data_IF_187662299696
#
_entry.id   IF_187662299696
#
_cell.length_a   1.000
_cell.length_b   1.000
_cell.length_c   1.000
_cell.angle_alpha   90.00
_cell.angle_beta   90.00
_cell.angle_gamma   90.00
#
_symmetry.space_group_name_H-M   'P 1'
#
loop_
_entity.id
_entity.type
_entity.pdbx_description
1 polymer ?
#
# COMPACT_ATOMS: atom_id res chain seq x y z
N UNK A 1 -33.31 -110.44 31.63
CA UNK A 1 -33.57 -109.57 32.88
C UNK A 1 -32.40 -107.91 32.65
N UNK A 2 -31.47 -108.62 31.02
CA UNK A 2 -30.70 -107.36 31.01
C UNK A 2 -31.12 -106.29 30.34
N UNK A 3 -32.34 -106.44 29.48
CA UNK A 3 -32.66 -105.77 28.66
C UNK A 3 -33.67 -104.32 29.81
N UNK A 4 -34.32 -104.57 30.90
CA UNK A 4 -34.58 -103.25 31.45
C UNK A 4 -33.57 -102.39 31.99
N UNK A 5 -32.51 -103.10 31.95
CA UNK A 5 -31.03 -102.07 33.02
C UNK A 5 -30.54 -101.13 31.88
N UNK A 6 -30.68 -102.17 30.72
CA UNK A 6 -30.43 -100.80 29.38
C UNK A 6 -30.92 -99.82 29.07
N UNK A 7 -32.32 -100.03 29.05
CA UNK A 7 -34.10 -99.28 28.72
C UNK A 7 -33.92 -98.16 29.82
N UNK A 8 -33.15 -98.71 31.09
CA UNK A 8 -33.61 -97.45 31.98
C UNK A 8 -31.73 -96.26 31.82
N UNK A 9 -31.00 -96.77 31.90
CA UNK A 9 -29.59 -96.58 31.46
C UNK A 9 -29.75 -95.38 30.30
N UNK A 10 -30.36 -95.37 28.75
CA UNK A 10 -30.98 -95.25 27.77
C UNK A 10 -31.35 -93.82 28.73
N UNK A 11 -32.83 -94.31 29.22
CA UNK A 11 -34.06 -93.15 29.67
C UNK A 11 -32.76 -92.16 30.50
N UNK A 12 -31.76 -92.36 31.38
CA UNK A 12 -31.44 -91.59 32.06
C UNK A 12 -30.01 -90.63 30.98
N UNK A 13 -29.20 -91.26 30.46
CA UNK A 13 -28.83 -90.81 29.34
C UNK A 13 -29.32 -89.87 28.21
N UNK A 14 -30.31 -90.26 28.35
CA UNK A 14 -31.50 -89.12 27.28
C UNK A 14 -31.81 -87.93 28.24
N UNK A 15 -32.48 -88.21 29.28
CA UNK A 15 -32.57 -86.97 30.42
C UNK A 15 -31.18 -85.78 31.11
N UNK A 16 -30.31 -86.45 31.30
CA UNK A 16 -28.97 -85.81 31.16
C UNK A 16 -28.52 -84.64 29.86
N UNK A 17 -28.59 -85.27 28.58
CA UNK A 17 -28.85 -84.72 27.53
C UNK A 17 -29.40 -83.41 27.17
N UNK A 18 -30.94 -84.03 27.51
CA UNK A 18 -32.13 -82.89 27.55
C UNK A 18 -31.41 -81.87 28.82
N UNK A 19 -31.31 -82.14 29.94
CA UNK A 19 -31.05 -81.23 30.78
C UNK A 19 -29.76 -80.48 30.05
N UNK A 20 -28.22 -80.87 29.85
CA UNK A 20 -27.38 -80.17 28.96
C UNK A 20 -27.69 -79.46 27.98
N UNK A 21 -28.61 -79.36 26.94
CA UNK A 21 -29.21 -78.65 26.04
C UNK A 21 -29.90 -77.60 26.49
N UNK A 22 -31.03 -78.21 27.42
CA UNK A 22 -31.23 -77.09 28.12
C UNK A 22 -30.69 -76.11 28.41
N UNK A 23 -30.06 -76.08 29.37
CA UNK A 23 -28.62 -74.86 29.96
C UNK A 23 -28.14 -74.73 29.02
N UNK A 24 -27.28 -75.31 27.83
CA UNK A 24 -26.79 -74.63 26.59
C UNK A 24 -27.66 -73.21 26.12
N UNK A 25 -28.70 -73.60 26.01
CA UNK A 25 -30.27 -73.22 24.96
C UNK A 25 -30.55 -72.12 25.82
N UNK A 26 -30.87 -72.08 27.52
CA UNK A 26 -30.87 -70.75 28.58
C UNK A 26 -29.39 -69.61 28.47
N UNK A 27 -27.96 -70.74 28.74
CA UNK A 27 -27.14 -69.73 28.35
C UNK A 27 -27.09 -68.75 26.97
N UNK A 28 -27.51 -69.78 26.09
CA UNK A 28 -27.70 -68.70 25.00
C UNK A 28 -28.30 -67.69 24.55
N UNK A 29 -29.50 -68.20 25.55
CA UNK A 29 -30.96 -67.11 25.66
C UNK A 29 -30.73 -66.08 26.51
N UNK A 30 -29.74 -66.34 27.36
CA UNK A 30 -29.30 -64.95 28.47
C UNK A 30 -28.12 -64.42 27.37
N UNK A 31 -27.67 -64.70 26.83
CA UNK A 31 -26.59 -63.70 25.86
C UNK A 31 -26.97 -62.73 25.33
N UNK A 32 -26.69 -61.50 25.87
CA UNK A 32 -27.43 -60.31 25.17
C UNK A 32 -27.23 -60.19 23.49
N UNK A 33 -28.25 -59.64 23.15
CA UNK A 33 -28.44 -59.87 22.03
C UNK A 33 -27.62 -59.47 21.11
N UNK A 34 -26.65 -58.18 21.39
CA UNK A 34 -25.42 -58.10 20.89
C UNK A 34 -24.09 -59.07 20.55
N UNK A 35 -24.18 -59.68 21.41
CA UNK A 35 -23.44 -60.54 20.76
C UNK A 35 -23.64 -62.06 20.56
N UNK A 36 -24.78 -61.65 20.00
CA UNK A 36 -25.39 -62.90 19.00
C UNK A 36 -24.51 -63.01 17.99
N UNK A 37 -23.54 -63.81 17.10
CA UNK A 37 -23.31 -63.48 15.73
C UNK A 37 -24.44 -62.98 14.93
N UNK A 38 -25.39 -63.74 14.83
CA UNK A 38 -26.64 -63.65 13.56
C UNK A 38 -27.41 -62.40 13.47
N UNK A 39 -27.41 -61.14 14.83
CA UNK A 39 -28.29 -60.22 15.16
C UNK A 39 -26.82 -59.11 14.75
N UNK A 40 -25.90 -59.04 14.40
CA UNK A 40 -25.06 -57.81 14.08
C UNK A 40 -25.00 -58.10 12.63
N UNK A 41 -25.50 -59.33 11.67
CA UNK A 41 -25.02 -59.53 10.63
C UNK A 41 -26.63 -58.97 10.01
N UNK A 42 -27.50 -58.93 10.51
CA UNK A 42 -28.88 -57.60 10.04
C UNK A 42 -28.64 -57.03 10.22
N UNK A 43 -27.68 -55.50 11.30
CA UNK A 43 -27.62 -54.55 11.37
C UNK A 43 -26.51 -54.08 10.39
N UNK A 44 -25.42 -54.52 10.15
CA UNK A 44 -24.76 -54.30 9.36
C UNK A 44 -24.87 -53.49 8.39
N UNK A 45 -25.96 -53.28 7.34
CA UNK A 45 -26.01 -52.99 6.01
C UNK A 45 -26.57 -51.60 6.58
N UNK A 46 -27.17 -51.54 7.99
CA UNK A 46 -27.82 -49.98 8.99
C UNK A 46 -26.40 -49.43 8.89
N UNK A 47 -25.76 -49.82 9.87
CA UNK A 47 -24.38 -49.19 9.83
C UNK A 47 -23.64 -48.60 9.04
N UNK A 48 -23.62 -49.56 8.32
CA UNK A 48 -22.72 -48.72 6.35
C UNK A 48 -23.75 -47.81 6.28
N UNK A 49 -25.27 -48.06 6.32
CA UNK A 49 -25.79 -47.17 5.18
C UNK A 49 -25.51 -45.54 6.21
N UNK A 50 -25.73 -45.66 7.64
CA UNK A 50 -25.68 -44.30 8.37
C UNK A 50 -24.20 -44.12 8.39
N UNK A 51 -22.83 -44.52 8.34
CA UNK A 51 -21.57 -44.52 7.97
C UNK A 51 -21.39 -43.55 6.58
N UNK A 52 -22.09 -44.24 5.42
CA UNK A 52 -22.04 -43.81 4.26
C UNK A 52 -23.09 -42.08 4.17
N UNK A 53 -24.22 -42.01 4.83
CA UNK A 53 -24.88 -40.76 5.16
C UNK A 53 -23.68 -39.72 5.68
N UNK A 54 -23.28 -40.48 6.55
CA UNK A 54 -22.18 -39.57 8.17
C UNK A 54 -21.27 -39.06 7.00
N UNK A 55 -20.66 -40.07 6.26
CA UNK A 55 -19.62 -39.63 5.16
C UNK A 55 -20.13 -38.24 4.04
N UNK A 56 -21.12 -38.87 3.50
CA UNK A 56 -21.20 -37.83 2.62
C UNK A 56 -21.51 -36.50 3.24
N UNK A 57 -22.28 -36.43 4.56
CA UNK A 57 -22.30 -35.11 5.12
C UNK A 57 -21.06 -34.28 5.42
N UNK A 58 -20.71 -34.63 6.12
CA UNK A 58 -19.26 -34.44 6.51
C UNK A 58 -18.41 -34.30 5.07
N UNK A 59 -18.38 -35.24 4.18
CA UNK A 59 -17.45 -34.22 2.82
C UNK A 59 -17.62 -33.31 2.53
N UNK A 60 -19.56 -32.80 2.24
CA UNK A 60 -19.88 -31.98 1.95
C UNK A 60 -19.84 -30.95 2.45
N UNK A 61 -20.00 -31.13 4.17
CA UNK A 61 -19.98 -29.46 4.50
C UNK A 61 -18.53 -29.05 4.70
N UNK A 62 -17.74 -30.12 4.51
CA UNK A 62 -16.18 -29.29 4.69
C UNK A 62 -15.52 -29.09 3.20
N UNK A 63 -16.52 -29.50 1.95
CA UNK A 63 -15.86 -28.90 0.89
C UNK A 63 -16.65 -27.56 0.69
N UNK A 64 -17.78 -27.08 0.87
CA UNK A 64 -18.50 -26.31 1.33
C UNK A 64 -17.45 -25.07 1.84
N UNK A 65 -17.34 -25.30 3.86
CA UNK A 65 -16.28 -24.61 4.04
C UNK A 65 -14.55 -23.99 3.14
N UNK A 66 -14.46 -25.54 2.77
CA UNK A 66 -13.05 -25.15 2.16
C UNK A 66 -13.46 -24.31 0.61
N UNK A 67 -14.38 -24.30 0.11
CA UNK A 67 -14.86 -23.68 -1.27
C UNK A 67 -15.04 -21.90 -0.81
N UNK A 68 -15.72 -22.07 0.31
CA UNK A 68 -15.75 -20.73 1.08
C UNK A 68 -14.88 -20.00 1.14
N UNK A 69 -13.86 -20.15 1.91
CA UNK A 69 -12.24 -20.03 2.51
C UNK A 69 -11.37 -19.66 1.62
N UNK A 70 -11.75 -20.74 0.62
CA UNK A 70 -10.78 -20.26 -0.95
C UNK A 70 -11.29 -18.81 -2.08
N UNK A 71 -12.63 -18.29 -1.77
CA UNK A 71 -13.44 -17.47 -2.79
C UNK A 71 -12.82 -16.47 -1.49
N UNK A 72 -12.90 -16.59 -0.07
CA UNK A 72 -12.55 -14.95 0.64
C UNK A 72 -11.24 -14.95 0.75
N UNK A 73 -9.89 -16.07 0.69
CA UNK A 73 -8.97 -15.85 0.21
C UNK A 73 -8.38 -14.96 -1.14
N UNK A 74 -9.09 -15.47 -2.29
CA UNK A 74 -9.17 -14.94 -3.47
C UNK A 74 -9.95 -13.35 -3.74
N UNK A 75 -11.00 -13.13 -2.87
CA UNK A 75 -11.15 -11.88 -2.91
C UNK A 75 -10.51 -10.93 -1.82
N UNK A 76 -9.97 -11.09 -1.11
CA UNK A 76 -8.88 -10.73 -0.29
C UNK A 76 -7.75 -10.48 -0.89
N UNK A 77 -6.67 -11.45 -1.44
CA UNK A 77 -5.87 -10.92 -2.33
C UNK A 77 -6.14 -9.94 -3.52
N UNK A 78 -7.21 -9.64 -4.00
CA UNK A 78 -8.09 -9.00 -5.17
C UNK A 78 -8.13 -7.90 -4.68
N UNK A 79 -8.51 -7.67 -3.15
CA UNK A 79 -8.17 -6.32 -2.39
C UNK A 79 -7.59 -6.00 -1.88
N UNK A 80 -6.42 -6.70 -1.46
CA UNK A 80 -5.26 -6.59 -1.01
C UNK A 80 -4.97 -5.48 -2.78
N UNK A 81 -4.14 -6.04 -3.74
CA UNK A 81 -3.85 -5.71 -5.16
C UNK A 81 -4.10 -4.47 -4.98
N UNK A 82 -5.84 -4.35 -4.90
CA UNK A 82 -6.60 -3.19 -5.38
C UNK A 82 -5.81 -1.63 -4.78
N UNK A 83 -6.06 -2.01 -3.13
CA UNK A 83 -5.56 -1.43 -2.09
C UNK A 83 -4.04 -0.56 -2.35
N UNK A 84 -3.10 -1.71 -2.53
CA UNK A 84 -1.84 -1.29 -2.91
C UNK A 84 -1.62 -0.71 -4.36
N UNK A 85 -2.30 -0.76 -5.00
CA UNK A 85 -2.43 -0.11 -6.56
C UNK A 85 -2.92 1.63 -5.92
N UNK A 86 -3.68 1.77 -5.08
CA UNK A 86 -4.15 2.87 -4.84
C UNK A 86 -3.38 3.45 -4.10
N UNK A 87 -2.55 2.58 -3.14
CA UNK A 87 -1.69 3.69 -2.34
C UNK A 87 -0.39 3.97 -3.62
N UNK A 88 -0.07 3.02 -3.69
CA UNK A 88 0.63 3.48 -5.50
C UNK A 88 0.15 5.07 -6.05
N UNK A 89 -0.70 4.66 -6.28
CA UNK A 89 -1.23 6.18 -7.01
C UNK A 89 -1.48 7.37 -6.44
N UNK A 90 -2.04 7.23 -4.69
CA UNK A 90 -1.71 7.98 -4.24
C UNK A 90 0.11 8.61 -3.32
N UNK A 91 0.58 7.83 -3.84
CA UNK A 91 1.83 8.13 -3.62
C UNK A 91 2.68 9.23 -4.80
N UNK A 92 2.12 8.92 -5.97
CA UNK A 92 2.64 9.19 -6.99
C UNK A 92 2.15 10.63 -7.60
N UNK A 93 0.95 11.03 -6.57
CA UNK A 93 0.17 12.19 -6.33
C UNK A 93 1.21 13.05 -5.74
N UNK A 94 1.24 12.58 -4.90
CA UNK A 94 2.00 13.40 -3.79
C UNK A 94 3.62 13.61 -3.80
N UNK A 95 4.08 12.81 -4.56
CA UNK A 95 5.70 13.14 -4.97
C UNK A 95 5.61 14.31 -6.62
N UNK A 96 4.63 13.89 -7.14
CA UNK A 96 4.53 14.94 -8.18
C UNK A 96 3.98 16.44 -7.66
N UNK A 97 3.25 16.35 -6.47
CA UNK A 97 2.45 17.88 -5.94
C UNK A 97 3.96 18.20 -5.21
N UNK A 98 4.69 17.28 -4.74
CA UNK A 98 5.98 17.90 -4.24
C UNK A 98 7.40 18.45 -4.99
N UNK A 99 7.25 17.48 -6.65
CA UNK A 99 8.40 18.14 -7.61
C UNK A 99 7.76 19.25 -7.97
N UNK A 100 6.33 19.45 -8.09
CA UNK A 100 5.65 20.85 -8.67
C UNK A 100 5.89 22.29 -7.87
N UNK A 101 5.88 22.15 -6.59
CA UNK A 101 5.94 22.73 -5.51
C UNK A 101 7.52 23.46 -5.57
N UNK A 102 7.74 22.56 -5.20
CA UNK A 102 9.39 22.62 -5.10
C UNK A 102 10.14 23.48 -6.55
N UNK A 103 9.01 22.97 -7.62
CA UNK A 103 9.92 23.97 -8.69
C UNK A 103 8.91 25.22 -9.09
N UNK A 104 8.41 25.13 -8.68
CA UNK A 104 7.44 26.72 -8.49
C UNK A 104 8.06 27.85 -7.43
N UNK A 105 8.52 27.25 -6.48
CA UNK A 105 9.20 27.39 -5.39
C UNK A 105 10.62 28.17 -5.96
N UNK A 106 11.11 27.52 -6.21
CA UNK A 106 12.44 27.43 -7.12
C UNK A 106 12.27 29.01 -8.01
N UNK A 107 11.68 28.72 -8.63
CA UNK A 107 11.34 29.63 -9.71
C UNK A 107 10.76 30.84 -9.41
N UNK A 108 10.16 31.27 -8.39
CA UNK A 108 9.68 32.44 -7.64
C UNK A 108 11.02 32.75 -6.36
N UNK A 109 12.06 32.05 -6.11
CA UNK A 109 12.94 32.77 -5.43
C UNK A 109 13.94 33.29 -6.55
N UNK A 110 14.17 32.52 -7.68
CA UNK A 110 14.94 33.20 -8.45
C UNK A 110 14.38 34.01 -9.02
N UNK A 111 13.43 34.10 -9.45
CA UNK A 111 12.39 35.99 -10.37
C UNK A 111 12.74 36.71 -8.76
N UNK A 112 12.55 36.34 -7.58
CA UNK A 112 12.96 37.54 -7.16
C UNK A 112 14.35 38.03 -6.60
N UNK A 113 14.97 36.74 -6.99
CA UNK A 113 16.92 37.28 -6.71
C UNK A 113 17.12 38.23 -7.95
N UNK A 114 16.05 38.10 -9.34
CA UNK A 114 16.14 39.42 -10.43
C UNK A 114 15.64 40.69 -10.06
N UNK A 115 14.84 40.69 -8.95
CA UNK A 115 14.38 42.40 -8.85
C UNK A 115 15.56 42.96 -8.87
N UNK A 116 16.34 43.82 -9.39
CA UNK A 116 17.82 44.25 -9.65
C UNK A 116 16.68 45.49 -8.38
N UNK A 117 16.05 46.39 -7.81
CA UNK A 117 15.55 47.09 -7.24
C UNK A 117 16.22 46.69 -5.94
N UNK A 118 17.24 46.19 -5.53
CA UNK A 118 18.33 45.96 -4.69
C UNK A 118 19.65 45.81 -4.68
N UNK A 119 19.78 46.49 -5.98
CA UNK A 119 21.39 46.54 -5.90
C UNK A 119 21.91 47.67 -5.19
N UNK A 120 22.93 47.71 -4.72
CA UNK A 120 24.11 48.48 -4.47
C UNK A 120 23.77 49.73 -5.32
N UNK A 121 23.17 49.69 -6.45
CA UNK A 121 23.39 51.37 -7.27
C UNK A 121 22.13 52.05 -6.65
N UNK A 122 21.07 50.75 -6.45
CA UNK A 122 20.01 50.86 -6.01
C UNK A 122 19.67 51.93 -4.55
N UNK A 123 20.53 51.53 -4.32
CA UNK A 123 20.38 52.36 -2.40
C UNK A 123 21.51 53.76 -2.51
N UNK A 124 22.39 53.34 -3.53
CA UNK A 124 23.05 54.67 -3.94
C UNK A 124 22.41 55.78 -4.56
N UNK A 125 21.40 55.60 -5.70
CA UNK A 125 20.34 56.11 -6.15
C UNK A 125 19.72 57.11 -5.35
N UNK A 126 18.95 56.18 -4.37
CA UNK A 126 18.11 56.78 -2.91
C UNK A 126 18.40 57.63 -2.56
N UNK A 127 19.74 57.33 -1.86
CA UNK A 127 20.89 58.19 -0.74
C UNK A 127 21.08 59.65 -1.83
N UNK A 128 21.97 59.76 -3.29
CA UNK A 128 21.52 60.74 -3.87
C UNK A 128 20.00 61.36 -4.27
N UNK A 129 19.12 60.64 -4.63
CA UNK A 129 18.11 61.58 -4.51
C UNK A 129 17.51 62.07 -3.23
N UNK A 130 17.91 61.34 -2.23
CA UNK A 130 17.70 62.09 -0.50
C UNK A 130 18.50 63.86 -0.62
N UNK A 131 19.85 63.32 -0.94
CA UNK A 131 20.81 64.83 -0.93
C UNK A 131 20.54 65.71 -1.65
N UNK A 132 19.93 65.47 -2.61
CA UNK A 132 19.00 66.63 -3.60
C UNK A 132 17.89 67.37 -2.92
N UNK A 133 17.21 66.52 -1.87
CA UNK A 133 15.69 66.50 -1.12
C UNK A 133 15.59 68.14 -1.04
N UNK A 134 16.42 68.86 -0.12
CA UNK A 134 17.15 69.89 0.23
C UNK A 134 16.56 71.22 -0.83
N UNK A 135 17.01 70.43 -2.22
CA UNK A 135 16.68 71.50 -3.02
C UNK A 135 15.83 71.90 -3.69
N UNK A 136 14.72 71.04 -3.52
CA UNK A 136 13.08 70.58 -3.84
C UNK A 136 12.17 71.89 -3.31
N UNK A 137 11.06 72.14 -4.01
CA UNK A 137 10.40 73.01 -2.93
C UNK A 137 9.51 71.90 -2.19
N UNK A 138 8.22 72.15 -1.49
CA UNK A 138 7.64 71.05 -0.82
C UNK A 138 7.02 69.62 -1.37
N UNK A 139 6.39 70.02 -2.78
CA UNK A 139 5.43 69.47 -3.57
C UNK A 139 6.98 68.34 -4.29
N UNK A 140 7.87 68.30 -4.41
CA UNK A 140 9.07 67.88 -4.98
C UNK A 140 9.66 67.40 -3.78
N UNK A 141 9.82 67.17 -2.57
CA UNK A 141 10.27 66.94 -1.20
C UNK A 141 8.97 65.32 -1.32
N UNK A 142 7.40 65.90 -0.70
CA UNK A 142 6.41 64.92 -1.14
C UNK A 142 6.35 63.69 -1.92
N UNK A 143 7.03 64.27 -3.13
CA UNK A 143 6.98 63.13 -4.09
C UNK A 143 7.94 62.11 -4.17
N UNK A 144 9.40 62.92 -3.69
CA UNK A 144 10.06 61.99 -3.48
C UNK A 144 10.35 61.02 -2.43
N UNK A 145 9.35 61.37 -1.14
CA UNK A 145 9.26 60.95 0.00
C UNK A 145 7.85 59.41 -0.12
N UNK A 146 7.10 59.74 -1.81
CA UNK A 146 6.57 59.11 -1.74
C UNK A 146 7.07 57.43 -2.45
N UNK A 147 8.21 58.60 -3.42
CA UNK A 147 8.44 57.06 -4.18
C UNK A 147 9.87 56.29 -3.02
N UNK A 148 10.09 56.75 -2.53
CA UNK A 148 10.95 56.02 -1.46
C UNK A 148 9.89 55.38 -0.72
N UNK A 149 8.98 55.46 0.13
CA UNK A 149 7.69 54.34 0.69
C UNK A 149 7.47 53.59 -0.41
N UNK A 150 7.34 53.85 -1.46
CA UNK A 150 6.85 52.85 -2.38
C UNK A 150 8.16 51.54 -2.60
N UNK A 151 9.02 52.19 -2.83
CA UNK A 151 10.09 51.68 -2.79
C UNK A 151 9.89 50.62 -1.58
N UNK A 152 10.26 51.14 -0.42
CA UNK A 152 10.44 50.32 0.92
C UNK A 152 9.41 49.57 1.10
N UNK A 153 7.72 49.79 0.59
CA UNK A 153 6.67 48.47 0.59
C UNK A 153 7.14 47.65 -0.16
N UNK A 154 7.58 47.68 -1.13
CA UNK A 154 8.04 46.99 -2.07
C UNK A 154 9.36 45.91 -2.17
N UNK A 155 10.04 46.73 -1.17
CA UNK A 155 10.85 45.70 -0.49
C UNK A 155 10.72 44.52 0.55
N UNK A 156 9.61 45.52 1.48
CA UNK A 156 9.27 44.76 2.58
C UNK A 156 8.58 43.70 1.65
N UNK A 157 7.36 43.56 1.00
CA UNK A 157 6.99 42.56 -0.21
C UNK A 157 7.78 41.48 -0.11
N UNK A 158 9.41 41.76 -1.23
CA UNK A 158 10.04 40.98 -1.13
C UNK A 158 10.68 40.32 -0.68
N UNK A 159 11.43 40.78 0.27
CA UNK A 159 11.86 40.18 1.92
C UNK A 159 10.73 38.59 2.67
N UNK A 160 9.72 39.62 2.54
CA UNK A 160 7.91 38.62 3.08
C UNK A 160 8.09 37.50 2.18
N UNK A 161 8.17 37.40 1.24
CA UNK A 161 8.22 36.48 0.00
C UNK A 161 9.14 35.26 -0.07
N UNK A 162 10.63 36.34 0.00
CA UNK A 162 11.97 35.54 0.34
C UNK A 162 11.39 34.33 1.54
N UNK A 163 10.96 34.92 2.80
CA UNK A 163 11.08 34.37 3.74
C UNK A 163 9.85 32.94 3.62
N UNK A 164 8.81 33.73 3.57
CA UNK A 164 7.96 32.63 3.08
C UNK A 164 8.03 30.81 2.21
N UNK A 165 8.66 31.63 0.83
CA UNK A 165 9.01 30.78 0.36
C UNK A 165 10.31 29.67 1.26
N UNK A 166 11.23 30.28 1.95
CA UNK A 166 11.70 29.74 2.86
C UNK A 166 11.22 28.60 3.87
N UNK A 167 10.31 29.51 3.87
CA UNK A 167 9.58 28.39 5.34
C UNK A 167 8.76 27.37 4.82
N UNK A 168 8.18 27.57 3.16
CA UNK A 168 7.92 26.69 2.52
C UNK A 168 8.81 25.38 2.52
N UNK A 169 9.87 25.75 1.99
CA UNK A 169 10.43 24.90 1.00
C UNK A 169 11.48 23.98 2.70
N UNK A 170 11.30 24.91 3.93
CA UNK A 170 11.40 23.61 5.21
C UNK A 170 10.51 22.72 5.40
N UNK A 171 8.66 23.26 5.14
CA UNK A 171 7.57 23.02 5.17
C UNK A 171 7.71 21.11 4.27
N UNK A 172 8.23 21.78 2.83
CA UNK A 172 8.19 20.51 1.79
C UNK A 172 9.01 19.26 2.30
N UNK A 173 10.24 19.58 3.05
CA UNK A 173 10.89 18.84 3.44
C UNK A 173 10.37 17.28 4.42
N UNK A 174 9.46 18.21 5.25
CA UNK A 174 8.26 17.12 6.21
C UNK A 174 7.02 16.28 5.28
N UNK A 175 7.03 16.78 3.81
CA UNK A 175 6.02 16.08 3.12
C UNK A 175 6.55 14.25 3.18
N UNK A 176 5.92 13.30 3.64
CA UNK A 176 5.62 12.15 2.81
C UNK A 176 6.03 11.63 1.44
N UNK A 177 6.71 12.55 1.20
CA UNK A 177 7.10 11.95 -0.56
C UNK A 177 7.90 11.16 -0.52
N UNK A 178 8.25 10.09 -1.71
CA UNK A 178 9.02 9.06 -1.80
C UNK A 178 10.53 9.46 -1.96
N UNK A 179 11.37 8.67 -1.20
CA UNK A 179 12.89 9.07 -1.44
C UNK A 179 13.81 9.35 -2.66
N UNK A 180 12.99 8.92 -4.36
CA UNK A 180 13.52 9.26 -5.05
C UNK A 180 13.19 10.68 -5.53
N UNK A 181 11.88 11.17 -5.04
CA UNK A 181 11.51 11.99 -5.28
C UNK A 181 12.58 13.36 -4.50
N UNK A 182 12.40 12.91 -3.49
CA UNK A 182 13.65 14.46 -2.81
C UNK A 182 15.01 14.15 -3.39
N UNK A 183 15.13 12.98 -3.66
CA UNK A 183 16.38 13.08 -4.48
C UNK A 183 17.35 13.70 -5.51
N UNK A 184 16.11 13.70 -6.31
CA UNK A 184 16.02 14.76 -7.14
C UNK A 184 16.30 16.00 -6.83
N UNK A 185 17.06 16.71 -7.96
CA UNK A 185 18.16 18.32 -7.47
C UNK A 185 17.45 19.07 -8.97
N UNK A 186 17.62 19.98 -8.56
CA UNK A 186 17.46 21.37 -10.16
C UNK A 186 18.46 22.30 -10.12
N UNK A 187 18.62 22.85 -10.94
CA UNK A 187 19.31 24.26 -11.11
C UNK A 187 18.57 24.84 -11.97
N UNK A 188 19.01 26.26 -12.03
CA UNK A 188 18.49 27.18 -12.65
C UNK A 188 17.63 27.10 -14.12
N UNK A 189 18.71 26.42 -14.79
CA UNK A 189 18.68 26.42 -16.36
C UNK A 189 17.43 25.13 -16.10
N UNK A 190 17.62 23.93 -15.54
CA UNK A 190 16.81 23.07 -15.60
C UNK A 190 15.74 23.51 -14.95
N UNK A 191 15.52 24.24 -14.22
CA UNK A 191 14.07 24.90 -13.67
C UNK A 191 13.65 25.38 -14.35
N UNK A 192 14.28 26.22 -15.58
CA UNK A 192 13.63 27.03 -16.50
C UNK A 192 12.83 26.24 -17.83
N UNK A 193 13.30 24.73 -17.28
CA UNK A 193 12.49 23.95 -18.31
C UNK A 193 11.69 22.67 -17.78
N UNK A 194 11.69 23.18 -16.59
CA UNK A 194 10.59 21.94 -16.31
C UNK A 194 11.37 20.81 -15.38
N UNK A 195 12.43 20.68 -15.90
CA UNK A 195 13.38 19.23 -15.45
C UNK A 195 14.08 19.33 -13.65
N UNK A 196 14.16 18.23 -13.37
CA UNK A 196 14.84 17.58 -12.35
C UNK A 196 15.99 16.77 -12.68
N UNK A 197 17.52 16.76 -12.22
CA UNK A 197 17.88 15.44 -12.27
C UNK A 197 18.54 14.49 -11.16
N UNK A 198 18.19 13.17 -11.75
CA UNK A 198 18.04 12.03 -10.41
C UNK A 198 19.73 11.82 -10.61
N UNK A 199 20.35 11.08 -8.91
CA UNK A 199 21.62 11.18 -9.31
C UNK A 199 22.12 9.56 -10.02
N UNK A 200 21.13 9.01 -10.98
CA UNK A 200 21.94 8.54 -11.92
C UNK A 200 22.39 9.06 -13.10
N UNK A 201 22.05 10.27 -12.97
CA UNK A 201 21.81 11.14 -14.26
C UNK A 201 20.85 11.70 -15.15
N UNK A 202 19.92 10.39 -14.99
CA UNK A 202 18.07 10.95 -15.60
C UNK A 202 17.55 11.91 -15.05
N UNK A 203 16.84 12.62 -16.42
CA UNK A 203 16.03 13.49 -16.49
C UNK A 203 14.56 13.07 -15.84
N UNK A 204 14.10 13.74 -14.92
CA UNK A 204 12.52 14.22 -14.30
C UNK A 204 11.77 15.00 -14.82
N UNK A 205 10.84 14.96 -15.79
CA UNK A 205 10.23 15.89 -16.29
C UNK A 205 8.53 16.23 -15.30
N UNK A 206 8.37 17.30 -14.48
CA UNK A 206 7.68 17.45 -13.84
C UNK A 206 6.16 17.86 -14.69
N UNK A 207 5.92 18.63 -16.00
CA UNK A 207 5.08 18.42 -16.47
C UNK A 207 4.53 17.34 -17.39
N UNK A 208 5.21 16.23 -17.57
CA UNK A 208 5.10 14.71 -17.87
C UNK A 208 5.14 13.82 -17.05
N UNK A 209 5.39 14.46 -15.84
CA UNK A 209 5.72 13.11 -14.78
C UNK A 209 6.27 12.00 -15.11
N UNK A 210 6.79 12.08 -15.68
CA UNK A 210 8.26 10.95 -15.88
C UNK A 210 9.48 11.27 -16.22
N UNK A 211 10.20 10.21 -16.14
CA UNK A 211 11.59 10.37 -16.45
C UNK A 211 11.74 10.53 -17.94
N UNK A 212 12.81 11.37 -18.82
CA UNK A 212 12.77 11.40 -19.99
C UNK A 212 13.79 10.08 -20.23
N UNK A 213 13.33 9.74 -21.87
CA UNK A 213 14.52 9.07 -22.63
C UNK A 213 15.71 9.99 -22.70
N UNK A 214 16.93 9.03 -23.05
CA UNK A 214 18.26 10.25 -23.78
C UNK A 214 17.75 11.10 -24.60
N UNK A 215 17.20 10.76 -25.78
CA UNK A 215 16.67 11.65 -26.93
C UNK A 215 15.99 12.72 -26.12
N UNK A 216 14.97 12.64 -25.05
CA UNK A 216 14.14 13.65 -25.24
C UNK A 216 14.87 14.83 -24.46
N UNK A 217 16.03 13.73 -23.68
CA UNK A 217 17.12 14.92 -22.60
C UNK A 217 17.61 15.72 -23.39
N UNK A 218 17.96 15.66 -24.39
CA UNK A 218 19.53 16.22 -25.78
C UNK A 218 17.91 17.43 -26.53
N UNK A 219 17.27 16.70 -27.05
CA UNK A 219 15.95 17.82 -26.74
C UNK A 219 16.03 18.95 -26.21
N UNK A 220 15.29 18.42 -25.19
CA UNK A 220 15.14 19.73 -24.18
C UNK A 220 16.22 20.97 -23.52
N UNK A 221 17.59 20.06 -23.94
CA UNK A 221 19.00 20.80 -23.23
C UNK A 221 19.86 20.97 -24.70
N UNK A 222 19.24 21.33 -25.72
CA UNK A 222 20.66 21.36 -26.75
C UNK A 222 21.99 21.89 -26.54
N UNK A 223 21.94 23.09 -25.64
CA UNK A 223 22.98 23.60 -25.15
C UNK A 223 24.16 22.86 -23.77
N UNK A 224 23.23 21.96 -23.35
CA UNK A 224 24.04 21.41 -22.28
C UNK A 224 24.97 20.34 -22.63
N UNK A 225 24.52 19.47 -23.21
CA UNK A 225 24.57 18.08 -24.46
C UNK A 225 26.14 18.66 -25.15
N UNK A 226 26.14 19.63 -25.94
CA UNK A 226 27.25 20.02 -26.64
C UNK A 226 29.06 19.54 -25.94
N UNK A 227 29.03 18.13 -25.75
CA UNK A 227 30.33 17.65 -25.31
C UNK A 227 31.69 18.54 -25.84
N UNK A 228 32.51 18.91 -24.96
CA UNK A 228 34.00 19.79 -25.28
C UNK A 228 34.20 18.36 -26.69
N UNK A 229 33.95 18.73 -28.08
CA UNK A 229 34.77 17.99 -28.83
C UNK A 229 36.26 17.56 -28.31
N UNK A 230 36.52 16.80 -27.87
CA UNK A 230 37.94 16.00 -28.10
C UNK A 230 38.71 16.02 -29.39
N UNK A 231 38.82 17.40 -29.78
CA UNK A 231 40.40 16.95 -30.82
C UNK A 231 41.11 16.71 -30.04
#
# INVERSE_FOLDING_TARGET
MDFEAETQKIELERRRLEVEKMRVEIADASRPLWLRPGSLASLSPLLIALAGVFAAWVTGYFDTQRTQLANDIAALETEKADLSKDVQAAQNIIDNGYLRIRMAAGEALYALGHFGGFSEEYEAALQNLFKFQERLSDDGIAAVNTVAQISADRFNVVEISRQSLSDLNTTLANIEASDWAKELTTDPILRSVGLFLAPDGSYYDVEKERFLTETEAQNALPNVFTAPSSD
#
